data_IF_862479486669
#
_entry.id   IF_862479486669
#
_cell.length_a   1.000
_cell.length_b   1.000
_cell.length_c   1.000
_cell.angle_alpha   90.00
_cell.angle_beta   90.00
_cell.angle_gamma   90.00
#
_symmetry.space_group_name_H-M   'P 1'
#
loop_
_entity.id
_entity.type
_entity.pdbx_description
1 polymer ?
#
# COMPACT_ATOMS: atom_id res chain seq x y z
N UNK A 1 9.40 -10.97 9.03
CA UNK A 1 7.84 -11.11 9.86
C UNK A 1 7.34 -11.93 10.42
N UNK A 2 7.05 -11.97 11.79
CA UNK A 2 6.52 -12.73 12.89
C UNK A 2 5.29 -12.49 12.92
N UNK A 3 4.49 -13.23 13.71
CA UNK A 3 2.86 -12.63 14.00
C UNK A 3 2.52 -13.97 15.16
N UNK A 4 2.08 -13.40 16.38
CA UNK A 4 1.89 -13.81 17.72
C UNK A 4 0.72 -13.77 18.01
N UNK A 5 -0.30 -14.49 18.78
CA UNK A 5 -1.15 -14.43 19.17
C UNK A 5 -1.43 -14.23 20.90
N UNK A 6 -1.04 -13.06 21.44
CA UNK A 6 -0.93 -12.67 22.64
C UNK A 6 -2.09 -13.44 23.64
N UNK A 7 -3.62 -13.13 23.44
CA UNK A 7 -4.43 -13.82 23.99
C UNK A 7 -5.65 -13.79 23.16
N UNK A 8 -6.67 -14.85 23.48
CA UNK A 8 -8.09 -15.21 22.77
C UNK A 8 -8.99 -14.83 23.43
N UNK A 9 -10.36 -14.43 23.03
CA UNK A 9 -11.85 -14.32 23.48
C UNK A 9 -12.56 -14.94 22.30
N UNK A 10 -12.82 -16.06 22.36
CA UNK A 10 -13.45 -17.01 21.29
C UNK A 10 -12.71 -16.48 20.14
N UNK A 11 -13.55 -15.66 19.00
CA UNK A 11 -12.52 -15.32 17.65
C UNK A 11 -11.81 -14.32 17.92
N UNK A 12 -12.21 -13.36 19.04
CA UNK A 12 -11.73 -12.30 19.03
C UNK A 12 -9.86 -12.87 19.18
N UNK A 13 -8.99 -12.23 18.91
CA UNK A 13 -7.49 -12.60 19.17
C UNK A 13 -6.47 -10.87 19.19
N UNK A 14 -6.27 -11.21 20.59
CA UNK A 14 -4.87 -9.44 20.71
C UNK A 14 -3.46 -10.42 20.30
N UNK A 15 -3.19 -9.87 19.35
CA UNK A 15 -1.80 -9.85 18.54
C UNK A 15 -0.74 -9.07 18.14
N UNK A 16 0.13 -9.81 18.58
CA UNK A 16 1.30 -8.65 17.67
C UNK A 16 1.89 -9.40 16.34
N UNK A 17 2.25 -8.20 15.60
CA UNK A 17 2.98 -8.73 14.04
C UNK A 17 4.23 -7.38 13.78
N UNK A 18 5.31 -8.58 14.56
CA UNK A 18 6.65 -7.56 14.07
C UNK A 18 6.74 -7.92 12.21
N UNK A 19 7.83 -6.33 11.70
CA UNK A 19 7.60 -6.46 10.47
C UNK A 19 9.50 -5.68 10.46
N UNK A 20 9.76 -5.43 9.32
CA UNK A 20 10.86 -4.73 9.78
C UNK A 20 11.30 -3.39 9.63
N UNK A 21 9.91 -1.96 9.68
CA UNK A 21 10.55 -0.87 10.36
C UNK A 21 9.76 -1.04 11.58
N UNK A 22 9.31 -2.01 12.18
CA UNK A 22 8.53 -2.14 13.54
C UNK A 22 7.37 -2.91 13.75
N UNK A 23 6.42 -3.07 15.65
CA UNK A 23 5.85 -3.70 15.42
C UNK A 23 4.62 -3.29 15.58
N UNK A 24 3.40 -4.21 15.14
CA UNK A 24 1.99 -3.53 15.45
C UNK A 24 1.14 -4.42 16.36
N UNK A 25 0.39 -3.90 17.04
CA UNK A 25 -0.49 -4.47 17.87
C UNK A 25 -2.11 -5.17 16.85
N UNK A 26 -2.24 -6.27 17.22
CA UNK A 26 -3.81 -6.26 16.45
C UNK A 26 -5.17 -6.89 17.57
N UNK A 27 -6.12 -6.04 17.43
CA UNK A 27 -6.56 -5.91 15.73
C UNK A 27 -6.29 -4.16 15.53
N UNK A 28 -5.76 -4.11 14.63
CA UNK A 28 -5.34 -2.51 13.76
C UNK A 28 -6.23 -2.18 13.03
N UNK A 29 -6.48 -0.81 12.92
CA UNK A 29 -7.35 0.27 11.97
C UNK A 29 -5.88 0.87 10.92
N UNK A 30 -5.72 0.40 9.64
CA UNK A 30 -5.03 1.41 8.91
C UNK A 30 -5.77 2.18 7.88
N UNK A 31 -4.95 3.63 8.69
CA UNK A 31 -5.50 4.62 7.81
C UNK A 31 -4.85 4.46 6.22
N UNK A 32 -5.82 4.68 5.02
CA UNK A 32 -5.16 4.22 3.81
C UNK A 32 -4.13 5.81 3.61
N UNK A 33 -2.88 5.82 2.84
CA UNK A 33 -2.28 6.41 1.91
C UNK A 33 -2.38 6.87 0.50
N UNK A 34 -3.09 7.47 0.02
CA UNK A 34 -3.27 7.70 -1.30
C UNK A 34 -2.30 8.97 -2.07
N UNK A 35 -1.10 8.86 -3.00
CA UNK A 35 -0.68 9.24 -3.10
C UNK A 35 0.57 9.75 -2.28
N UNK A 36 0.72 8.70 -1.46
CA UNK A 36 2.04 9.08 -0.50
C UNK A 36 1.51 10.05 0.13
N UNK A 37 0.48 10.06 0.67
CA UNK A 37 0.16 10.96 2.43
C UNK A 37 -1.38 10.22 2.62
N UNK A 38 -1.64 10.46 3.78
CA UNK A 38 -3.17 10.33 4.55
C UNK A 38 -3.71 11.76 4.35
N UNK A 39 -4.47 12.05 3.76
CA UNK A 39 -5.13 12.81 3.39
C UNK A 39 -5.78 14.05 4.87
N UNK A 40 -5.22 15.38 4.68
CA UNK A 40 -5.20 16.08 5.96
C UNK A 40 -4.73 16.35 6.90
N UNK A 41 -3.24 14.45 6.98
CA UNK A 41 -3.00 14.81 8.37
C UNK A 41 -1.25 14.64 7.73
N UNK A 42 -0.27 15.03 8.63
CA UNK A 42 1.16 15.01 8.32
C UNK A 42 1.87 13.39 9.00
N UNK A 43 2.82 12.92 9.06
CA UNK A 43 3.29 11.78 9.62
C UNK A 43 3.32 12.12 11.04
N UNK A 44 3.86 13.00 11.70
CA UNK A 44 3.93 13.52 12.89
C UNK A 44 2.62 13.17 13.57
N UNK A 45 1.37 13.90 13.17
CA UNK A 45 -0.24 13.80 13.54
C UNK A 45 -0.52 12.52 13.50
N UNK A 46 -0.12 11.39 12.34
CA UNK A 46 -0.34 9.77 12.21
C UNK A 46 0.12 9.32 13.37
N UNK A 47 1.46 9.41 14.07
CA UNK A 47 2.19 9.23 14.99
C UNK A 47 1.65 9.66 16.74
N UNK A 48 1.37 10.83 16.58
CA UNK A 48 1.02 11.05 17.62
C UNK A 48 -0.78 10.51 17.79
N UNK A 49 -1.77 10.37 17.09
CA UNK A 49 -2.69 9.35 17.44
C UNK A 49 -2.66 7.78 17.98
N UNK A 50 -1.24 7.77 17.59
CA UNK A 50 -1.35 6.08 18.07
C UNK A 50 -1.10 5.53 16.58
N UNK A 51 -1.43 5.95 15.18
CA UNK A 51 -1.09 5.02 14.15
C UNK A 51 0.00 4.65 14.06
N UNK A 52 0.36 2.90 13.83
CA UNK A 52 0.99 2.11 14.22
C UNK A 52 1.39 1.26 12.81
N UNK A 53 0.60 1.80 11.54
CA UNK A 53 0.69 1.14 10.56
C UNK A 53 -0.31 1.89 9.42
N UNK A 54 0.16 2.44 7.90
CA UNK A 54 -0.50 2.71 6.95
C UNK A 54 -0.54 1.37 5.87
N UNK A 55 -1.84 1.49 5.13
CA UNK A 55 -1.93 1.22 4.00
C UNK A 55 -1.40 1.89 3.01
N UNK A 56 -0.70 1.73 1.74
CA UNK A 56 0.02 2.61 0.41
C UNK A 56 -0.94 1.95 -0.82
N UNK A 57 -1.61 3.41 -1.32
CA UNK A 57 -2.52 2.58 -2.54
C UNK A 57 -1.43 2.06 -3.75
N UNK A 58 -0.76 0.88 -4.07
CA UNK A 58 0.22 0.61 -5.33
C UNK A 58 -0.39 1.33 -6.64
N UNK A 59 -1.97 1.40 -7.20
CA UNK A 59 -2.49 1.43 -8.06
C UNK A 59 -2.01 3.25 -8.54
N UNK A 60 -2.20 4.14 -7.56
CA UNK A 60 -2.04 6.01 -7.50
C UNK A 60 -0.72 5.86 -7.37
N UNK A 61 0.51 5.39 -6.76
CA UNK A 61 1.29 5.46 -6.50
C UNK A 61 2.38 5.41 -7.64
N UNK A 62 1.76 4.08 -8.25
CA UNK A 62 2.30 3.99 -9.96
C UNK A 62 2.28 4.46 -10.81
N UNK A 63 0.80 5.11 -10.97
CA UNK A 63 0.56 5.63 -11.62
C UNK A 63 1.11 7.53 -11.99
N UNK A 64 1.31 7.88 -10.72
CA UNK A 64 1.90 9.47 -10.64
C UNK A 64 2.03 9.25 -8.66
N UNK A 65 3.58 9.86 -8.56
CA UNK A 65 4.76 9.73 -9.23
C UNK A 65 5.11 8.92 -10.48
N UNK A 66 4.86 7.65 -10.10
CA UNK A 66 6.02 6.66 -10.49
C UNK A 66 6.26 5.98 -9.83
N UNK A 67 6.10 4.15 -9.72
CA UNK A 67 7.42 3.96 -8.72
C UNK A 67 8.51 3.76 -8.85
N UNK A 68 8.96 3.93 -10.01
CA UNK A 68 10.52 4.20 -10.36
C UNK A 68 11.30 5.63 -9.59
N UNK A 69 10.24 6.69 -10.01
CA UNK A 69 10.79 7.59 -8.86
C UNK A 69 10.81 7.38 -7.63
N UNK A 70 10.17 6.66 -6.97
CA UNK A 70 9.53 6.54 -5.86
C UNK A 70 10.52 5.92 -5.13
N UNK A 71 11.32 4.87 -5.77
CA UNK A 71 12.79 3.86 -5.35
C UNK A 71 13.84 4.80 -6.09
N UNK A 72 13.81 5.35 -6.64
CA UNK A 72 15.05 6.63 -6.25
C UNK A 72 15.06 8.06 -5.83
N UNK A 73 14.41 7.94 -5.08
CA UNK A 73 14.21 8.99 -3.67
C UNK A 73 14.13 8.02 -2.67
N UNK A 74 14.43 7.02 -2.31
CA UNK A 74 14.58 6.34 -1.04
C UNK A 74 13.66 5.36 -0.90
N UNK A 75 12.72 4.78 -1.91
CA UNK A 75 11.42 4.38 -1.49
C UNK A 75 9.96 4.98 -0.89
N UNK A 76 8.96 4.25 -0.30
CA UNK A 76 7.76 4.70 0.04
C UNK A 76 8.11 5.69 1.34
N UNK A 77 8.80 4.65 2.36
CA UNK A 77 8.83 5.40 3.39
C UNK A 77 9.45 6.72 3.56
N UNK A 78 10.26 6.66 2.95
CA UNK A 78 11.40 7.94 2.25
C UNK A 78 10.81 9.27 1.94
N UNK A 79 9.81 8.90 0.78
CA UNK A 79 9.23 9.22 -0.35
C UNK A 79 7.92 10.10 0.99
N UNK A 80 7.24 9.62 1.65
CA UNK A 80 5.92 10.20 2.39
C UNK A 80 6.90 10.38 4.03
N UNK A 81 7.79 10.35 4.17
CA UNK A 81 8.93 10.46 5.68
C UNK A 81 7.66 9.51 6.63
N UNK A 82 7.65 8.71 6.12
CA UNK A 82 6.74 7.33 7.35
C UNK A 82 7.82 6.57 7.29
N UNK A 83 8.39 6.38 9.20
CA UNK A 83 9.24 5.22 9.42
C UNK A 83 8.92 4.43 10.07
N UNK A 84 6.89 3.53 9.99
CA UNK A 84 6.78 2.63 10.93
C UNK A 84 6.04 1.99 9.36
N UNK A 85 5.78 0.55 9.79
CA UNK A 85 5.17 -0.32 8.63
C UNK A 85 4.41 0.43 7.91
N UNK A 86 4.58 -0.17 6.51
CA UNK A 86 3.43 0.11 5.33
C UNK A 86 3.12 -1.38 4.78
N UNK A 87 1.63 -1.29 4.88
CA UNK A 87 1.20 -2.33 3.74
C UNK A 87 0.38 -1.77 2.24
N UNK A 88 1.51 -2.22 0.95
CA UNK A 88 0.57 -2.07 0.02
C UNK A 88 -0.53 -3.00 -0.43
N UNK A 89 -1.47 -2.18 -1.37
CA UNK A 89 -2.76 -3.30 -2.08
C UNK A 89 -1.74 -3.87 -3.04
N UNK A 90 -2.15 -4.56 -3.97
CA UNK A 90 -1.89 -4.72 -5.44
C UNK A 90 -2.51 -4.13 -6.88
N UNK A 91 -3.31 -2.86 -6.57
CA UNK A 91 -4.16 -2.36 -7.16
C UNK A 91 -5.41 -2.97 -8.06
N UNK A 92 -5.31 -4.35 -7.96
CA UNK A 92 -6.69 -5.15 -8.43
C UNK A 92 -7.85 -4.61 -8.16
N UNK A 93 -8.30 -4.23 -6.96
CA UNK A 93 -9.67 -2.92 -6.88
C UNK A 93 -9.86 -2.37 -7.62
N UNK A 94 -8.71 -1.32 -7.69
CA UNK A 94 -8.94 -0.16 -8.77
C UNK A 94 -8.82 -0.27 -9.77
N UNK A 95 -8.63 -1.84 -10.33
CA UNK A 95 -8.66 -1.42 -11.75
C UNK A 95 -10.04 -1.86 -12.35
N UNK A 96 -10.32 -3.01 -10.98
CA UNK A 96 -11.91 -3.82 -11.21
C UNK A 96 -12.41 -2.36 -10.93
N UNK A 97 -12.61 -1.37 -10.48
CA UNK A 97 -13.63 0.08 -10.58
C UNK A 97 -13.92 0.69 -11.47
N UNK A 98 -12.81 0.59 -12.32
CA UNK A 98 -12.67 0.96 -13.49
C UNK A 98 -12.77 0.27 -15.18
N UNK A 99 -14.02 -1.09 -14.33
CA UNK A 99 -14.37 -1.97 -15.43
C UNK A 99 -14.46 -1.90 -16.59
N UNK A 100 -15.47 0.04 -17.29
CA UNK A 100 -16.11 0.17 -18.33
C UNK A 100 -14.83 0.22 -18.96
N UNK A 101 -13.50 0.52 -18.51
CA UNK A 101 -12.12 0.93 -19.17
C UNK A 101 -11.29 0.25 -19.55
N UNK A 102 -12.01 -1.10 -18.76
CA UNK A 102 -10.68 -2.07 -18.46
C UNK A 102 -10.90 -3.42 -19.14
N UNK A 103 -9.69 -4.26 -19.58
CA UNK A 103 -10.17 -5.46 -20.85
C UNK A 103 -9.62 -6.37 -19.30
N UNK A 104 -9.88 -7.46 -19.42
CA UNK A 104 -9.37 -8.58 -18.58
C UNK A 104 -9.50 -9.50 -19.16
N UNK A 105 -7.84 -10.32 -19.03
CA UNK A 105 -7.35 -11.87 -19.52
C UNK A 105 -6.83 -12.60 -18.55
N UNK A 106 -6.72 -13.73 -19.12
CA UNK A 106 -5.92 -14.77 -18.70
C UNK A 106 -4.65 -14.41 -17.47
N UNK A 107 -3.61 -13.17 -18.32
CA UNK A 107 -2.44 -13.18 -17.56
C UNK A 107 -2.43 -11.22 -16.64
N UNK A 108 -4.29 -10.78 -16.64
CA UNK A 108 -4.12 -9.72 -15.91
C UNK A 108 -4.97 -8.90 -16.83
N UNK A 109 -4.55 -7.63 -16.67
CA UNK A 109 -5.96 -6.20 -16.80
C UNK A 109 -4.86 -5.01 -17.93
N UNK A 110 -5.47 -4.42 -18.24
CA UNK A 110 -5.12 -3.63 -19.87
C UNK A 110 -6.23 -2.67 -19.90
N UNK A 111 -5.93 -1.09 -18.78
CA UNK A 111 -6.70 -0.46 -19.05
C UNK A 111 -6.31 0.98 -19.51
N UNK A 112 -7.36 2.03 -19.71
CA UNK A 112 -6.36 3.65 -19.40
C UNK A 112 -6.09 4.31 -18.63
N UNK A 113 -4.77 5.16 -18.21
CA UNK A 113 -4.56 5.61 -17.29
C UNK A 113 -5.65 6.94 -16.89
N UNK A 114 -6.83 7.16 -15.89
CA UNK A 114 -7.38 7.99 -15.45
C UNK A 114 -6.92 9.86 -15.45
N UNK A 115 -5.30 9.48 -15.65
CA UNK A 115 -4.95 10.73 -15.58
C UNK A 115 -4.27 11.40 -16.86
N UNK A 116 -3.35 10.36 -17.97
CA UNK A 116 -2.97 10.55 -19.29
C UNK A 116 -3.99 9.70 -19.84
N UNK A 117 -4.34 9.12 -19.94
CA UNK A 117 -4.96 8.12 -21.01
C UNK A 117 -4.11 7.06 -21.91
N UNK A 118 -2.94 6.88 -21.38
CA UNK A 118 -1.77 6.22 -21.24
C UNK A 118 -2.94 4.32 -21.39
N UNK A 119 -2.34 3.82 -22.23
CA UNK A 119 -2.57 2.41 -21.97
C UNK A 119 -1.66 1.77 -21.21
N UNK A 120 -1.96 1.40 -19.70
CA UNK A 120 -1.34 0.72 -18.78
C UNK A 120 -1.49 -1.09 -19.00
N UNK A 121 -1.03 -1.86 -18.71
CA UNK A 121 -0.86 -3.26 -18.45
C UNK A 121 -0.60 -3.56 -16.49
N UNK A 122 -1.62 -3.98 -16.21
CA UNK A 122 -1.20 -4.71 -14.78
C UNK A 122 -0.90 -5.99 -14.40
N UNK A 123 -0.06 -6.75 -14.62
CA UNK A 123 0.28 -8.44 -14.48
C UNK A 123 -0.15 -8.38 -12.57
N UNK A 124 0.19 -9.93 -12.41
CA UNK A 124 1.08 -10.38 -11.10
C UNK A 124 2.26 -9.89 -10.62
N UNK A 125 3.04 -10.09 -11.93
CA UNK A 125 4.64 -10.10 -12.24
C UNK A 125 5.05 -8.31 -11.87
N UNK A 126 4.19 -7.46 -12.51
CA UNK A 126 4.25 -6.44 -12.53
C UNK A 126 3.83 -5.56 -11.12
N UNK A 127 2.46 -5.84 -10.56
CA UNK A 127 2.12 -5.59 -9.06
C UNK A 127 3.48 -5.52 -7.81
N UNK A 128 3.88 -7.35 -8.20
CA UNK A 128 4.79 -7.94 -7.15
C UNK A 128 6.17 -6.74 -7.27
N UNK A 129 6.95 -6.23 -8.86
CA UNK A 129 7.94 -5.49 -9.10
C UNK A 129 7.33 -4.00 -8.54
N UNK A 130 5.83 -3.66 -8.64
CA UNK A 130 5.80 -2.14 -8.11
C UNK A 130 6.13 -2.19 -6.63
N UNK A 131 5.80 -2.82 -5.89
CA UNK A 131 5.13 -3.03 -4.76
C UNK A 131 7.02 -3.23 -4.11
N UNK A 132 7.87 -4.05 -4.73
CA UNK A 132 9.27 -4.36 -4.32
C UNK A 132 9.92 -3.28 -4.29
N UNK A 133 9.68 -2.15 -5.30
CA UNK A 133 10.20 -0.70 -5.52
C UNK A 133 9.53 -0.30 -4.38
N UNK A 134 8.41 0.18 -4.27
CA UNK A 134 7.98 0.89 -3.22
C UNK A 134 8.62 0.68 -2.21
N UNK A 135 9.02 -0.82 -1.67
CA UNK A 135 9.36 -1.08 -0.38
C UNK A 135 8.46 -1.07 0.46
N UNK A 136 7.48 -1.65 0.84
CA UNK A 136 6.55 -1.79 1.59
C UNK A 136 6.90 -3.20 2.50
N UNK A 137 6.52 -3.34 3.87
CA UNK A 137 7.11 -4.42 4.89
C UNK A 137 6.57 -5.38 4.63
#
# INVERSE_FOLDING_TARGET
MKFEVLERDNQARVGRLDLVHGSVETPVFMPCGTYGSVKGMTPNQLEDVGTQMLLGNTFHLWILPGDEIIDALGGLHEFMQWHRPILTDSGGFQVHSLRDLAKVDDDGVTFRSPYNGDLLRLTPEKSMSIQQRLGSD
#
